data_IF_334987524834
#
_entry.id   IF_334987524834
#
_cell.length_a   1.000
_cell.length_b   1.000
_cell.length_c   1.000
_cell.angle_alpha   90.00
_cell.angle_beta   90.00
_cell.angle_gamma   90.00
#
_symmetry.space_group_name_H-M   'P 1'
#
loop_
_entity.id
_entity.type
_entity.pdbx_description
1 polymer ?
#
# COMPACT_ATOMS: atom_id res chain seq x y z
N UNK A 1 15.05 -25.14 -16.89
CA UNK A 1 16.40 -24.96 -16.30
C UNK A 1 16.29 -23.40 -15.60
N UNK A 2 16.98 -23.69 -14.72
CA UNK A 2 16.75 -22.81 -13.89
C UNK A 2 18.18 -21.78 -13.82
N UNK A 3 17.45 -20.72 -14.51
CA UNK A 3 18.94 -19.36 -14.98
C UNK A 3 18.67 -18.67 -13.68
N UNK A 4 20.15 -18.23 -13.05
CA UNK A 4 20.38 -17.32 -11.74
C UNK A 4 20.77 -16.59 -12.45
N UNK A 5 20.17 -15.14 -12.48
CA UNK A 5 20.56 -13.41 -13.14
C UNK A 5 21.19 -12.51 -11.81
N UNK A 6 22.12 -12.04 -11.99
CA UNK A 6 22.62 -11.18 -11.39
C UNK A 6 22.95 -9.55 -11.67
N UNK A 7 21.90 -9.08 -11.97
CA UNK A 7 22.18 -7.38 -12.57
C UNK A 7 23.09 -6.68 -11.74
N UNK A 8 23.56 -5.87 -12.31
CA UNK A 8 24.28 -4.77 -12.34
C UNK A 8 22.95 -3.26 -12.12
N UNK A 9 22.88 -2.60 -11.10
CA UNK A 9 22.47 -1.07 -11.45
C UNK A 9 22.59 -0.59 -12.56
N UNK A 10 21.07 0.20 -12.92
CA UNK A 10 21.39 0.60 -14.43
C UNK A 10 21.03 -0.36 -15.73
N UNK A 11 20.36 -0.53 -16.67
CA UNK A 11 20.47 -1.56 -17.62
C UNK A 11 18.97 -2.27 -17.71
N UNK A 12 18.83 -3.35 -19.07
CA UNK A 12 17.64 -3.99 -19.47
C UNK A 12 18.20 -5.39 -19.35
N UNK A 13 17.09 -5.98 -18.76
CA UNK A 13 17.19 -7.56 -18.92
C UNK A 13 15.65 -7.24 -19.16
N UNK A 14 15.74 -8.87 -20.30
CA UNK A 14 14.39 -8.97 -21.29
C UNK A 14 14.50 -10.47 -21.04
N UNK A 15 13.49 -11.09 -20.54
CA UNK A 15 13.69 -12.61 -20.81
C UNK A 15 12.34 -13.00 -21.30
N UNK A 16 12.27 -13.81 -22.11
CA UNK A 16 11.18 -14.32 -22.74
C UNK A 16 10.61 -15.02 -22.59
N UNK A 17 10.58 -16.54 -21.97
CA UNK A 17 9.99 -17.55 -21.31
C UNK A 17 10.74 -18.98 -20.47
N UNK A 18 10.01 -18.94 -19.37
CA UNK A 18 10.94 -20.00 -18.64
C UNK A 18 10.20 -19.92 -17.22
N UNK A 19 10.34 -20.48 -15.71
CA UNK A 19 10.00 -20.62 -14.80
C UNK A 19 11.45 -20.28 -13.68
N UNK A 20 11.69 -18.98 -14.03
CA UNK A 20 12.96 -18.17 -13.10
C UNK A 20 12.63 -17.87 -12.06
N UNK A 21 13.84 -18.13 -11.08
CA UNK A 21 14.23 -17.38 -9.71
C UNK A 21 15.66 -16.25 -9.57
N UNK A 22 14.79 -14.76 -10.08
CA UNK A 22 15.36 -13.94 -9.73
C UNK A 22 15.91 -13.68 -8.59
N UNK A 23 17.29 -13.67 -8.46
CA UNK A 23 17.95 -13.67 -6.66
C UNK A 23 18.49 -11.86 -7.06
N UNK A 24 17.97 -11.44 -6.69
CA UNK A 24 18.20 -9.49 -6.42
C UNK A 24 18.66 -8.99 -5.59
N UNK A 25 20.17 -8.77 -5.97
CA UNK A 25 20.99 -8.25 -4.60
C UNK A 25 20.21 -6.63 -4.89
N UNK A 26 21.10 -5.69 -3.73
CA UNK A 26 20.77 -4.33 -3.44
C UNK A 26 20.87 -3.43 -4.65
N UNK A 27 19.79 -2.79 -5.17
CA UNK A 27 20.43 -2.49 -6.78
C UNK A 27 19.81 -2.92 -7.87
N UNK A 28 19.31 -4.12 -7.57
CA UNK A 28 19.21 -4.44 -9.17
C UNK A 28 17.43 -5.15 -9.38
N UNK A 29 17.42 -6.18 -10.35
CA UNK A 29 15.47 -6.26 -10.74
C UNK A 29 14.44 -4.55 -11.24
N UNK A 30 15.57 -4.29 -12.03
CA UNK A 30 15.07 -3.44 -12.90
C UNK A 30 14.75 -2.16 -12.23
N UNK A 31 15.83 -2.12 -11.37
CA UNK A 31 16.44 -0.71 -10.51
C UNK A 31 17.04 0.50 -11.36
N UNK A 32 15.99 1.73 -10.65
CA UNK A 32 16.97 3.04 -11.50
C UNK A 32 17.85 4.09 -10.30
N UNK A 33 18.74 3.90 -9.88
CA UNK A 33 19.48 4.86 -9.25
C UNK A 33 20.69 5.95 -9.71
N UNK A 34 19.76 7.21 -10.14
CA UNK A 34 20.83 8.27 -11.30
C UNK A 34 20.46 7.62 -12.24
N UNK A 35 19.82 6.57 -12.90
CA UNK A 35 19.87 6.12 -13.99
C UNK A 35 18.03 5.38 -14.71
N UNK A 36 18.52 4.17 -15.55
CA UNK A 36 17.15 3.49 -16.01
C UNK A 36 17.38 1.94 -15.84
N UNK A 37 16.59 1.55 -15.03
CA UNK A 37 16.43 -0.06 -14.79
C UNK A 37 15.31 -0.19 -15.21
N UNK A 38 15.39 -1.59 -16.26
CA UNK A 38 14.30 -2.44 -16.75
C UNK A 38 14.65 -4.02 -16.50
N UNK A 39 13.50 -4.55 -16.25
CA UNK A 39 13.65 -6.32 -16.41
C UNK A 39 11.86 -5.92 -16.85
N UNK A 40 12.26 -7.23 -18.08
CA UNK A 40 10.76 -7.55 -18.93
C UNK A 40 10.52 -8.88 -18.74
N UNK A 41 10.16 -9.29 -18.17
CA UNK A 41 9.83 -10.70 -18.47
C UNK A 41 8.34 -11.11 -19.12
N UNK A 42 8.41 -11.34 -20.46
CA UNK A 42 7.06 -12.32 -20.88
C UNK A 42 6.26 -13.23 -21.01
N UNK A 43 7.08 -14.09 -20.44
CA UNK A 43 5.98 -15.76 -19.81
C UNK A 43 6.91 -16.23 -18.72
N UNK A 44 5.91 -17.02 -17.88
CA UNK A 44 6.81 -18.13 -16.82
C UNK A 44 5.83 -18.02 -15.74
N UNK A 45 6.46 -18.59 -14.63
CA UNK A 45 5.95 -18.51 -13.17
C UNK A 45 7.02 -18.91 -12.37
N UNK A 46 7.62 -17.23 -12.11
CA UNK A 46 8.65 -17.25 -11.85
C UNK A 46 8.68 -16.27 -9.96
N UNK A 47 9.72 -16.47 -10.07
CA UNK A 47 9.78 -15.69 -8.19
C UNK A 47 11.40 -14.82 -8.19
N UNK A 48 10.51 -13.51 -7.66
CA UNK A 48 11.53 -12.30 -8.02
C UNK A 48 11.64 -12.22 -6.39
N UNK A 49 13.05 -12.05 -6.18
CA UNK A 49 13.55 -12.39 -4.55
C UNK A 49 14.54 -11.38 -4.30
N UNK A 50 14.41 -10.12 -3.65
CA UNK A 50 15.14 -9.68 -3.05
C UNK A 50 15.10 -9.50 -1.24
N UNK A 51 16.22 -8.01 -1.20
CA UNK A 51 16.39 -7.59 0.34
C UNK A 51 15.51 -6.19 0.61
N UNK A 52 16.49 -5.10 0.38
CA UNK A 52 15.37 -3.89 0.10
C UNK A 52 16.19 -3.48 -1.28
N UNK A 53 15.16 -1.86 -1.50
CA UNK A 53 15.95 -1.25 -3.29
C UNK A 53 16.29 -2.44 -3.86
N UNK A 54 14.61 -2.93 -4.44
CA UNK A 54 15.27 -3.74 -5.26
C UNK A 54 13.58 -4.02 -6.01
N UNK A 55 13.39 -4.69 -7.28
CA UNK A 55 11.92 -4.78 -7.93
C UNK A 55 11.74 -3.42 -8.30
N UNK A 56 12.38 -3.02 -9.15
CA UNK A 56 11.83 -1.34 -9.47
C UNK A 56 11.30 -0.58 -8.82
N UNK A 57 12.60 -0.56 -8.00
CA UNK A 57 12.55 0.68 -7.08
C UNK A 57 13.77 1.56 -7.59
N UNK A 58 13.66 3.19 -7.17
CA UNK A 58 14.27 4.33 -8.20
C UNK A 58 14.48 5.47 -6.79
N UNK A 59 15.65 6.11 -7.28
CA UNK A 59 15.95 6.98 -6.85
C UNK A 59 16.69 8.00 -7.76
N UNK A 60 16.24 9.01 -8.38
CA UNK A 60 17.20 9.86 -9.27
C UNK A 60 16.98 9.10 -10.41
N UNK A 61 15.69 8.13 -10.57
CA UNK A 61 15.83 8.05 -12.30
C UNK A 61 14.54 6.82 -12.46
N UNK A 62 14.56 5.92 -13.13
CA UNK A 62 13.24 4.92 -13.52
C UNK A 62 13.56 3.67 -12.91
N UNK A 63 12.70 3.05 -12.26
CA UNK A 63 13.23 1.90 -11.97
C UNK A 63 11.85 0.79 -12.59
N UNK A 64 11.58 0.26 -13.59
CA UNK A 64 10.62 -0.81 -13.88
C UNK A 64 11.13 -2.59 -13.88
N UNK A 65 9.55 -3.27 -13.02
CA UNK A 65 9.42 -4.28 -13.71
C UNK A 65 8.60 -4.45 -14.17
N UNK A 66 8.36 -5.34 -15.99
CA UNK A 66 7.14 -5.55 -16.90
C UNK A 66 7.28 -6.87 -16.40
N UNK A 67 5.82 -7.46 -16.27
CA UNK A 67 5.55 -9.42 -16.18
C UNK A 67 4.45 -8.87 -17.34
N UNK A 68 4.14 -10.05 -18.70
CA UNK A 68 3.22 -10.15 -19.17
C UNK A 68 2.16 -11.38 -18.81
N UNK A 69 2.88 -12.46 -18.17
CA UNK A 69 2.53 -13.65 -17.84
C UNK A 69 2.84 -14.77 -17.10
N UNK A 70 2.24 -14.99 -15.99
CA UNK A 70 2.31 -16.51 -15.19
C UNK A 70 1.54 -16.29 -13.99
N UNK A 71 2.54 -16.67 -12.86
CA UNK A 71 1.28 -17.02 -11.48
C UNK A 71 2.55 -17.05 -10.67
N UNK A 72 3.39 -15.38 -10.36
CA UNK A 72 4.53 -15.10 -9.87
C UNK A 72 4.61 -14.99 -8.36
N UNK A 73 5.87 -14.54 -8.02
CA UNK A 73 6.13 -14.24 -6.53
C UNK A 73 7.36 -12.87 -6.52
N UNK A 74 6.85 -12.05 -5.76
CA UNK A 74 7.91 -10.85 -6.01
C UNK A 74 7.88 -11.06 -4.06
N UNK A 75 8.60 -11.04 -3.96
CA UNK A 75 9.18 -11.24 -2.41
C UNK A 75 10.52 -10.11 -1.71
N UNK A 76 10.17 -9.25 -0.86
CA UNK A 76 11.00 -8.03 -0.53
C UNK A 76 10.89 -7.67 0.98
N UNK A 77 11.98 -7.64 1.69
CA UNK A 77 12.31 -6.64 2.43
C UNK A 77 11.67 -5.30 3.35
N UNK A 78 11.64 -4.05 2.04
CA UNK A 78 11.37 -3.13 2.18
C UNK A 78 12.13 -1.84 0.68
N UNK A 79 11.44 -1.11 0.94
CA UNK A 79 11.85 0.22 -0.37
C UNK A 79 12.04 -0.58 -1.85
N UNK A 80 11.13 -1.37 -2.06
CA UNK A 80 10.80 -2.46 -3.08
C UNK A 80 9.55 -2.16 -3.88
N UNK A 81 9.25 -3.34 -4.75
CA UNK A 81 8.08 -3.22 -5.58
C UNK A 81 6.82 -2.26 -5.97
N UNK A 82 8.21 -1.77 -6.74
CA UNK A 82 7.53 0.05 -7.42
C UNK A 82 7.86 0.66 -6.51
N UNK A 83 8.96 1.02 -5.68
CA UNK A 83 9.15 2.21 -4.27
C UNK A 83 9.90 3.23 -4.96
N UNK A 84 9.59 4.53 -5.00
CA UNK A 84 9.67 5.63 -5.56
C UNK A 84 10.46 6.78 -4.47
N UNK A 85 11.69 6.49 -3.99
CA UNK A 85 12.61 7.65 -3.57
C UNK A 85 12.93 9.52 -4.13
N UNK A 86 13.55 9.56 -3.86
CA UNK A 86 13.95 11.29 -3.91
C UNK A 86 13.50 11.43 -5.61
N UNK A 87 13.04 12.10 -6.47
CA UNK A 87 13.27 12.14 -7.78
C UNK A 87 13.62 10.92 -8.65
N UNK A 88 12.40 9.70 -8.36
CA UNK A 88 12.83 8.54 -8.52
C UNK A 88 11.34 8.03 -8.79
N UNK A 89 11.30 7.21 -10.14
CA UNK A 89 10.04 6.73 -10.33
C UNK A 89 10.29 4.86 -9.95
N UNK A 90 9.73 4.63 -9.64
CA UNK A 90 9.66 3.33 -9.19
C UNK A 90 8.34 2.77 -9.44
N UNK A 91 8.20 1.40 -10.95
CA UNK A 91 7.12 0.88 -11.11
C UNK A 91 7.15 -0.91 -10.77
N UNK A 92 6.09 -1.37 -10.87
CA UNK A 92 6.13 -2.94 -11.67
C UNK A 92 4.67 -2.91 -12.23
N UNK A 93 4.83 -3.56 -13.35
CA UNK A 93 3.69 -3.79 -14.14
C UNK A 93 3.55 -5.14 -14.20
N UNK A 94 2.27 -5.56 -13.84
CA UNK A 94 1.97 -7.29 -14.08
C UNK A 94 0.76 -6.82 -14.98
N UNK A 95 0.64 -7.88 -15.87
CA UNK A 95 -0.22 -7.89 -16.66
C UNK A 95 -1.35 -9.14 -16.79
N UNK A 96 -1.08 -10.07 -15.85
CA UNK A 96 -1.98 -11.72 -15.86
C UNK A 96 -1.31 -12.24 -14.87
N UNK A 97 -2.20 -13.19 -14.66
CA UNK A 97 -1.59 -14.09 -13.43
C UNK A 97 -2.80 -14.44 -12.07
N UNK A 98 -2.18 -15.37 -11.49
CA UNK A 98 -2.89 -15.27 -10.35
C UNK A 98 -1.72 -15.19 -9.23
N UNK A 99 -1.05 -13.93 -9.04
CA UNK A 99 0.37 -13.57 -8.36
C UNK A 99 0.57 -13.37 -6.66
N UNK A 100 1.81 -12.70 -6.12
CA UNK A 100 1.65 -12.71 -4.94
C UNK A 100 3.15 -11.66 -5.00
N UNK A 101 3.00 -11.02 -3.80
CA UNK A 101 3.19 -9.48 -3.59
C UNK A 101 3.56 -9.62 -1.75
N UNK A 102 4.78 -9.48 -2.07
CA UNK A 102 5.35 -9.74 -0.02
C UNK A 102 6.08 -8.79 0.05
N UNK A 103 5.97 -7.52 1.12
CA UNK A 103 7.21 -6.92 1.41
C UNK A 103 6.73 -6.98 3.12
N UNK A 104 8.08 -6.81 3.92
CA UNK A 104 8.53 -6.27 4.82
C UNK A 104 8.60 -7.64 6.02
N UNK A 105 8.02 -7.87 6.79
CA UNK A 105 8.38 -8.91 8.02
C UNK A 105 9.78 -9.09 8.58
N UNK A 106 10.32 -8.58 8.08
CA UNK A 106 12.54 -8.45 8.98
C UNK A 106 12.60 -7.59 9.32
N UNK A 107 12.74 -6.36 9.32
CA UNK A 107 13.26 -5.03 9.71
C UNK A 107 11.83 -4.89 11.00
N UNK A 108 11.98 -4.75 12.10
CA UNK A 108 11.25 -4.07 12.90
C UNK A 108 11.00 -2.78 13.11
N UNK A 109 9.69 -2.51 12.92
CA UNK A 109 9.21 -0.85 12.74
C UNK A 109 10.01 -0.18 14.23
N UNK A 110 10.20 0.94 13.92
CA UNK A 110 10.52 2.34 15.19
C UNK A 110 9.07 2.36 15.85
N UNK A 111 8.07 2.11 15.52
CA UNK A 111 7.27 2.24 15.80
C UNK A 111 6.60 1.33 16.65
N UNK A 112 7.33 0.02 16.88
CA UNK A 112 7.31 -0.71 18.23
C UNK A 112 7.70 -0.37 19.61
N UNK A 113 8.61 0.80 19.49
CA UNK A 113 9.08 1.47 21.15
C UNK A 113 8.07 2.18 21.73
N UNK A 114 6.93 2.68 20.53
CA UNK A 114 5.58 3.72 21.67
C UNK A 114 4.78 2.62 21.69
N UNK A 115 4.37 1.55 20.97
CA UNK A 115 2.72 0.94 20.30
C UNK A 115 2.74 -0.09 21.29
N UNK A 116 3.90 -0.86 21.23
CA UNK A 116 4.23 -2.98 21.51
C UNK A 116 5.48 -2.80 22.34
N UNK A 117 6.34 -1.60 23.03
CA UNK A 117 7.34 -2.16 23.55
C UNK A 117 7.63 -3.15 24.28
N UNK A 118 7.20 -4.08 24.37
CA UNK A 118 7.15 -5.60 25.13
C UNK A 118 6.77 -6.41 24.03
N UNK A 119 6.63 -6.24 22.58
CA UNK A 119 5.92 -6.99 21.97
C UNK A 119 6.65 -7.67 20.59
N UNK A 120 6.94 -9.22 20.44
CA UNK A 120 7.99 -9.54 19.66
C UNK A 120 7.68 -10.08 18.19
N UNK A 121 8.53 -10.37 17.26
CA UNK A 121 8.26 -11.14 16.31
C UNK A 121 7.36 -11.85 16.05
N UNK A 122 5.82 -12.13 15.43
CA UNK A 122 5.21 -13.05 15.50
C UNK A 122 3.74 -12.02 16.18
N UNK A 123 3.80 -11.68 17.59
CA UNK A 123 3.02 -11.19 18.35
C UNK A 123 1.98 -10.42 17.49
N UNK A 124 0.98 -10.11 17.72
CA UNK A 124 -0.29 -9.68 16.44
C UNK A 124 -0.06 -8.25 16.52
N UNK A 125 0.54 -7.60 17.07
CA UNK A 125 0.78 -5.64 17.13
C UNK A 125 2.36 -5.33 17.13
N UNK A 126 3.26 -6.65 16.88
CA UNK A 126 4.92 -6.00 16.33
C UNK A 126 4.93 -5.92 14.98
N UNK A 127 4.93 -4.74 14.59
CA UNK A 127 5.56 -3.78 13.23
C UNK A 127 6.57 -4.00 12.68
N UNK A 128 6.61 -4.41 11.32
CA UNK A 128 7.70 -4.41 10.91
C UNK A 128 7.85 -3.15 9.82
N UNK A 129 8.67 -2.83 9.23
CA UNK A 129 8.71 -1.91 7.94
C UNK A 129 8.60 -2.33 6.45
N UNK A 130 8.29 -1.62 5.01
CA UNK A 130 7.97 -1.99 4.17
C UNK A 130 8.75 -0.82 3.78
N UNK A 131 7.41 0.03 3.08
CA UNK A 131 8.13 1.41 1.48
C UNK A 131 7.87 0.34 0.75
N UNK A 132 7.37 0.11 0.32
CA UNK A 132 6.85 -0.83 -1.27
C UNK A 132 5.77 -0.93 -1.37
N UNK A 133 5.56 -1.95 -2.53
CA UNK A 133 3.81 -1.86 -3.34
C UNK A 133 3.44 -0.80 -3.98
N UNK A 134 4.19 0.01 -4.82
CA UNK A 134 3.99 1.23 -4.91
C UNK A 134 4.44 2.02 -3.92
N UNK A 135 4.80 2.72 -2.92
CA UNK A 135 5.34 3.22 -2.03
C UNK A 135 6.43 4.57 -2.75
N UNK A 136 5.51 5.52 -2.55
CA UNK A 136 6.57 7.35 -2.69
C UNK A 136 6.43 7.97 -1.47
N UNK A 137 8.20 7.97 -1.43
CA UNK A 137 8.79 8.30 -0.06
C UNK A 137 10.02 9.45 -0.50
N UNK A 138 10.12 11.06 0.20
CA UNK A 138 10.78 11.16 0.60
C UNK A 138 12.15 11.26 1.60
N UNK A 139 12.92 11.60 1.66
CA UNK A 139 13.95 11.03 2.90
C UNK A 139 13.68 12.44 3.81
N UNK A 140 13.53 12.00 5.27
CA UNK A 140 13.01 12.68 6.52
C UNK A 140 14.22 12.53 7.82
N UNK A 141 15.00 13.69 7.46
CA UNK A 141 16.25 13.70 8.57
C UNK A 141 15.90 14.02 9.83
N UNK A 142 15.87 14.01 11.30
CA UNK A 142 15.39 14.09 12.36
C UNK A 142 15.73 14.42 12.92
N UNK A 143 16.64 15.57 12.80
CA UNK A 143 17.65 16.43 13.72
C UNK A 143 17.44 17.89 13.56
N UNK A 144 17.96 18.42 14.82
CA UNK A 144 17.64 19.80 15.47
C UNK A 144 18.22 20.76 14.38
N UNK A 145 19.52 20.08 14.10
CA UNK A 145 20.59 21.10 13.27
C UNK A 145 19.62 21.74 11.92
N UNK A 146 19.66 23.16 11.89
CA UNK A 146 19.05 23.49 10.65
C UNK A 146 19.60 23.15 8.83
N UNK A 147 21.36 23.30 9.42
CA UNK A 147 21.98 22.49 7.93
C UNK A 147 21.28 21.25 7.78
N UNK A 148 21.60 20.35 8.43
CA UNK A 148 21.23 19.32 8.89
C UNK A 148 20.03 19.11 7.62
N UNK A 149 18.58 19.85 8.03
CA UNK A 149 17.43 19.56 7.92
C UNK A 149 17.35 20.32 6.03
N UNK A 150 18.45 20.71 5.73
CA UNK A 150 18.54 21.30 4.38
C UNK A 150 18.82 19.98 3.27
N UNK A 151 19.27 19.03 3.69
CA UNK A 151 19.18 18.20 3.21
C UNK A 151 17.90 17.26 3.06
N UNK A 152 17.22 17.32 3.56
CA UNK A 152 15.51 16.75 3.33
C UNK A 152 15.10 17.05 2.13
N UNK A 153 14.76 15.58 1.46
CA UNK A 153 14.51 15.52 -0.20
C UNK A 153 12.98 15.17 -0.09
N UNK A 154 12.46 15.91 -0.93
CA UNK A 154 10.69 15.35 -1.27
C UNK A 154 10.95 14.00 -1.81
N UNK A 155 10.05 12.99 -1.66
CA UNK A 155 9.33 11.83 -2.63
C UNK A 155 9.67 11.67 -4.07
N UNK A 156 9.43 10.69 -4.36
CA UNK A 156 8.77 10.00 -5.86
C UNK A 156 8.38 9.74 -5.78
N UNK A 157 7.79 9.21 -6.93
CA UNK A 157 6.40 8.57 -7.55
C UNK A 157 6.73 6.94 -7.18
N UNK A 158 6.18 6.25 -6.39
CA UNK A 158 5.65 4.96 -6.82
C UNK A 158 4.86 4.36 -7.46
N UNK A 159 4.74 3.08 -8.23
CA UNK A 159 3.69 2.28 -8.69
C UNK A 159 3.46 0.73 -8.81
N UNK A 160 2.28 0.41 -8.50
CA UNK A 160 1.94 -0.71 -8.87
C UNK A 160 1.08 -0.86 -9.44
N UNK A 161 0.92 -1.61 -10.76
CA UNK A 161 0.00 -1.92 -11.54
C UNK A 161 -0.09 -3.53 -11.76
N UNK A 162 -1.06 -4.19 -11.10
CA UNK A 162 -1.76 -5.55 -12.01
C UNK A 162 -2.90 -5.25 -12.57
N UNK A 163 -3.11 -6.21 -13.01
CA UNK A 163 -4.17 -6.33 -14.58
C UNK A 163 -5.18 -6.67 -14.09
N UNK A 164 -4.92 -8.39 -13.90
CA UNK A 164 -5.63 -9.45 -13.81
C UNK A 164 -5.22 -10.72 -13.19
N UNK A 165 -6.18 -11.48 -12.28
CA UNK A 165 -5.05 -12.30 -11.54
C UNK A 165 -6.32 -12.36 -10.19
N UNK A 166 -6.26 -13.84 -9.33
CA UNK A 166 -6.29 -13.55 -8.21
C UNK A 166 -5.24 -13.69 -7.04
N UNK A 167 -5.43 -12.63 -6.80
CA UNK A 167 -3.57 -11.92 -6.00
C UNK A 167 -3.73 -11.70 -5.02
N UNK A 168 -2.64 -11.61 -4.69
CA UNK A 168 -1.94 -11.67 -2.77
C UNK A 168 -1.21 -10.47 -2.65
N UNK A 169 -1.73 -9.68 -1.64
CA UNK A 169 -0.56 -8.54 -1.07
C UNK A 169 -0.85 -8.76 0.37
N UNK A 170 0.74 -9.05 0.91
CA UNK A 170 0.78 -9.33 1.99
C UNK A 170 2.32 -8.42 2.15
N UNK A 171 1.50 -6.93 3.56
CA UNK A 171 2.88 -6.03 3.14
C UNK A 171 2.60 -5.84 4.74
N UNK A 172 3.49 -4.70 5.28
CA UNK A 172 3.71 -4.03 6.37
C UNK A 172 3.84 -2.69 6.35
N UNK A 173 4.62 -2.03 7.09
CA UNK A 173 4.32 -0.41 6.72
C UNK A 173 4.57 0.45 5.92
N UNK A 174 3.82 1.41 5.57
CA UNK A 174 3.59 1.92 4.31
C UNK A 174 4.25 1.45 2.91
N UNK A 175 2.91 0.43 2.40
CA UNK A 175 2.51 -0.08 1.53
C UNK A 175 1.84 0.44 0.68
N UNK A 176 1.27 -0.59 -0.49
CA UNK A 176 0.36 -0.65 -0.89
C UNK A 176 -0.46 1.01 -1.50
N UNK A 177 0.12 1.79 -2.25
CA UNK A 177 0.00 3.00 -2.47
C UNK A 177 0.16 3.90 -1.76
N UNK A 178 0.94 3.62 -0.91
CA UNK A 178 1.19 4.61 0.36
C UNK A 178 2.21 6.04 -0.21
N UNK A 179 1.80 7.51 0.44
CA UNK A 179 2.83 8.49 0.08
C UNK A 179 3.15 9.08 1.35
N UNK A 180 4.89 9.03 1.25
CA UNK A 180 5.71 9.53 2.51
C UNK A 180 6.55 10.43 2.69
N UNK A 181 6.50 11.60 3.01
CA UNK A 181 7.42 13.10 3.34
C UNK A 181 7.35 13.43 2.05
N UNK A 182 6.17 14.38 1.13
CA UNK A 182 6.48 14.39 -0.24
C UNK A 182 6.07 13.64 -1.35
N UNK A 183 6.34 12.58 -0.80
CA UNK A 183 5.94 10.89 -1.96
C UNK A 183 4.88 11.32 -2.33
N UNK A 184 4.70 10.35 -3.76
CA UNK A 184 3.00 9.85 -4.04
C UNK A 184 3.72 8.43 -4.25
N UNK A 185 2.46 7.66 -3.66
CA UNK A 185 2.12 6.21 -3.90
C UNK A 185 0.96 5.78 -4.97
N UNK A 186 1.04 4.91 -5.93
CA UNK A 186 -0.24 4.36 -6.51
C UNK A 186 0.01 3.15 -6.42
N UNK A 187 -1.10 2.18 -6.03
CA UNK A 187 -1.26 1.05 -6.76
C UNK A 187 -2.88 0.95 -7.17
N UNK A 188 -3.12 -0.19 -8.19
CA UNK A 188 -3.89 -0.56 -9.32
C UNK A 188 -3.63 -1.75 -9.42
N UNK A 189 -5.01 -2.74 -8.94
CA UNK A 189 -5.30 -3.71 -9.02
C UNK A 189 -7.05 -4.04 -9.96
N UNK A 190 -7.01 -4.67 -10.87
CA UNK A 190 -7.94 -4.52 -11.70
C UNK A 190 -8.87 -5.74 -11.36
N UNK A 191 -8.63 -6.78 -12.41
CA UNK A 191 -9.70 -7.95 -12.94
C UNK A 191 -9.57 -9.11 -11.57
N UNK A 192 -9.85 -8.92 -10.51
CA UNK A 192 -9.64 -10.19 -10.17
C UNK A 192 -11.12 -10.94 -8.60
N UNK A 193 -10.01 -11.50 -8.05
CA UNK A 193 -10.36 -11.72 -6.49
C UNK A 193 -9.33 -12.14 -5.86
N UNK A 194 -9.03 -10.40 -5.05
CA UNK A 194 -7.70 -10.58 -4.28
C UNK A 194 -7.69 -10.49 -2.36
N UNK A 195 -6.55 -10.76 -2.22
CA UNK A 195 -6.46 -10.48 -0.50
C UNK A 195 -5.88 -9.40 -0.63
N UNK A 196 -6.18 -8.03 0.10
CA UNK A 196 -5.25 -7.20 0.37
C UNK A 196 -5.17 -6.63 2.04
N UNK A 197 -3.67 -7.52 2.42
CA UNK A 197 -2.79 -7.55 3.80
C UNK A 197 -2.04 -5.92 4.15
N UNK A 198 -2.54 -5.24 4.62
CA UNK A 198 -1.41 -4.83 5.06
C UNK A 198 -1.52 -4.02 6.43
N UNK A 199 -0.06 -3.39 6.45
CA UNK A 199 0.22 -3.36 8.45
C UNK A 199 -0.12 -1.46 7.87
N UNK A 200 0.35 -0.63 8.83
CA UNK A 200 0.02 0.74 9.40
C UNK A 200 0.57 1.32 7.87
N UNK A 201 0.00 2.48 7.95
CA UNK A 201 -0.15 3.09 6.41
C UNK A 201 0.31 2.30 5.08
N UNK A 202 -0.74 0.94 5.07
CA UNK A 202 -0.83 0.34 4.27
C UNK A 202 -1.69 0.84 2.84
N UNK A 203 -3.05 0.25 2.52
CA UNK A 203 -3.69 0.68 1.30
C UNK A 203 -4.11 1.81 1.88
N UNK A 204 -3.39 2.73 0.62
CA UNK A 204 -3.59 4.51 -0.04
C UNK A 204 -3.81 4.62 1.62
N UNK A 205 -2.78 5.05 2.56
CA UNK A 205 -2.43 5.39 3.70
C UNK A 205 -1.12 5.87 3.84
N UNK A 206 -0.85 7.48 4.65
CA UNK A 206 0.28 8.05 4.77
C UNK A 206 0.56 8.82 5.01
N UNK A 207 1.58 9.45 5.21
CA UNK A 207 1.82 10.86 6.27
C UNK A 207 2.55 11.75 5.42
N UNK A 208 2.80 13.07 6.31
CA UNK A 208 3.68 14.52 6.30
C UNK A 208 3.22 14.74 4.78
N UNK A 209 2.67 15.40 4.33
CA UNK A 209 2.50 15.76 2.92
C UNK A 209 2.54 14.61 1.71
N UNK A 210 2.43 13.32 2.10
CA UNK A 210 2.00 12.44 1.37
C UNK A 210 1.52 12.39 0.51
N UNK A 211 0.91 11.74 -0.49
CA UNK A 211 -0.19 11.91 -1.72
C UNK A 211 -0.20 10.09 -1.73
N UNK A 212 -1.53 9.52 -1.57
CA UNK A 212 -1.98 7.89 -1.53
C UNK A 212 -2.79 7.83 -2.66
N UNK A 213 -2.83 6.97 -3.99
CA UNK A 213 -4.24 6.73 -4.99
C UNK A 213 -4.00 4.85 -4.55
N UNK A 214 -5.24 4.19 -4.09
CA UNK A 214 -5.50 2.56 -4.20
C UNK A 214 -6.85 2.77 -5.21
N UNK A 215 -6.48 1.58 -6.03
CA UNK A 215 -7.77 1.80 -7.11
C UNK A 215 -7.71 -0.12 -7.25
N UNK A 216 -8.80 -0.59 -6.15
CA UNK A 216 -9.00 -1.95 -7.13
C UNK A 216 -10.32 -2.16 -8.41
N UNK A 217 -10.89 -2.55 -8.56
CA UNK A 217 -11.76 -2.74 -9.89
C UNK A 217 -12.41 -4.20 -10.13
N UNK A 218 -13.80 -4.62 -9.33
CA UNK A 218 -13.82 -5.38 -9.97
C UNK A 218 -13.60 -6.88 -8.97
N UNK A 219 -13.93 -7.46 -7.96
CA UNK A 219 -14.16 -8.34 -7.58
C UNK A 219 -14.84 -9.09 -6.30
N UNK A 220 -14.79 -10.33 -5.78
CA UNK A 220 -15.37 -10.25 -4.61
C UNK A 220 -13.91 -9.97 -3.49
N UNK A 221 -13.37 -9.72 -2.80
CA UNK A 221 -12.79 -8.86 -2.54
C UNK A 221 -12.12 -9.03 -1.29
N UNK A 222 -11.03 -9.54 -0.22
CA UNK A 222 -10.84 -9.27 1.12
C UNK A 222 -9.86 -8.16 1.52
N UNK A 223 -10.10 -7.37 2.56
CA UNK A 223 -8.94 -5.90 2.62
C UNK A 223 -9.12 -6.36 4.08
N UNK A 224 -7.76 -6.68 4.54
CA UNK A 224 -7.18 -6.99 6.28
C UNK A 224 -6.10 -5.92 6.34
N UNK A 225 -6.02 -5.28 7.85
CA UNK A 225 -5.44 -4.98 8.32
C UNK A 225 -4.34 -5.60 9.40
N UNK A 226 -3.28 -5.85 9.27
CA UNK A 226 -2.22 -7.14 10.24
C UNK A 226 -1.57 -5.95 11.15
N UNK A 227 -1.56 -4.76 11.37
CA UNK A 227 -1.72 -3.78 11.58
C UNK A 227 -2.43 -3.10 12.73
N UNK A 228 -1.87 -2.29 13.97
CA UNK A 228 -2.82 -1.79 14.54
C UNK A 228 -3.43 -0.08 14.21
N UNK A 229 -2.77 0.68 13.48
CA UNK A 229 -2.93 2.29 13.19
C UNK A 229 -2.67 2.54 11.42
N UNK A 230 -4.11 3.24 11.54
CA UNK A 230 -3.62 4.07 9.96
C UNK A 230 -3.45 3.07 8.86
N UNK A 231 -4.46 2.25 8.40
CA UNK A 231 -4.64 1.98 7.14
C UNK A 231 -6.16 1.75 6.85
N UNK A 232 -6.40 1.68 5.92
CA UNK A 232 -7.96 1.65 4.69
C UNK A 232 -7.72 3.39 4.59
N UNK A 233 -7.35 3.75 3.29
CA UNK A 233 -7.46 5.07 2.93
C UNK A 233 -7.34 6.26 4.02
N UNK A 234 -5.88 5.84 4.70
CA UNK A 234 -5.82 6.55 6.23
C UNK A 234 -4.73 7.60 6.37
N UNK A 235 -5.16 9.12 5.82
CA UNK A 235 -4.20 10.55 6.26
C UNK A 235 -3.98 11.04 6.99
N UNK A 236 -2.39 10.95 7.58
CA UNK A 236 -1.71 11.93 8.80
C UNK A 236 -1.00 13.45 8.03
N UNK A 237 -1.00 14.21 8.71
CA UNK A 237 -0.27 15.07 8.31
C UNK A 237 -0.34 15.97 7.22
N UNK A 238 -0.84 16.65 6.79
CA UNK A 238 -1.02 17.36 5.76
C UNK A 238 -1.13 16.26 4.32
N UNK A 239 -1.74 15.02 4.54
CA UNK A 239 -1.12 14.39 3.38
C UNK A 239 -2.61 14.45 2.82
N UNK A 240 -2.97 13.69 1.38
CA UNK A 240 -3.89 13.01 0.53
C UNK A 240 -4.02 12.04 0.31
N UNK A 241 -5.41 11.36 0.80
CA UNK A 241 -5.27 9.68 0.55
C UNK A 241 -6.57 9.57 -0.33
N UNK A 242 -6.69 8.31 -1.16
CA UNK A 242 -7.50 7.81 -1.90
C UNK A 242 -7.35 6.52 -1.90
N UNK A 243 -8.55 5.43 -1.59
CA UNK A 243 -8.81 4.14 -1.24
C UNK A 243 -10.25 3.97 -2.65
N UNK A 244 -10.52 3.33 -3.77
CA UNK A 244 -11.11 3.34 -4.08
C UNK A 244 -11.02 1.66 -4.16
N UNK A 245 -12.58 0.85 -3.86
CA UNK A 245 -13.09 -0.26 -4.00
C UNK A 245 -14.16 -0.30 -5.57
N UNK A 246 -13.96 -0.61 -6.39
CA UNK A 246 -14.91 -0.07 -7.68
C UNK A 246 -15.39 -1.36 -7.95
N UNK A 247 -16.36 -1.58 -8.89
CA UNK A 247 -17.37 -2.67 -9.07
C UNK A 247 -18.45 -2.60 -8.16
N UNK A 248 -19.15 -3.81 -8.14
CA UNK A 248 -20.43 -4.29 -7.48
C UNK A 248 -20.31 -5.91 -6.98
N UNK A 249 -18.55 -6.04 -5.99
CA UNK A 249 -18.54 -7.06 -5.81
C UNK A 249 -19.34 -7.31 -4.48
N UNK A 250 -18.92 -8.65 -3.29
CA UNK A 250 -19.10 -8.56 -2.44
C UNK A 250 -18.12 -8.65 -1.08
N UNK A 251 -17.77 -7.70 -0.98
CA UNK A 251 -16.29 -7.66 -0.17
C UNK A 251 -16.49 -7.62 1.16
N UNK A 252 -15.55 -7.80 2.27
CA UNK A 252 -15.13 -8.16 3.17
C UNK A 252 -13.52 -7.17 3.49
N UNK A 253 -13.71 -6.49 4.66
CA UNK A 253 -13.35 -5.55 5.27
C UNK A 253 -13.17 -5.48 6.26
N UNK A 254 -11.74 -6.38 6.83
CA UNK A 254 -11.45 -6.96 8.17
C UNK A 254 -10.19 -5.91 8.88
N UNK A 255 -10.48 -4.95 9.57
CA UNK A 255 -9.97 -3.61 10.51
C UNK A 255 -10.52 -3.47 11.39
N UNK A 256 -10.43 -4.85 11.68
CA UNK A 256 -11.45 -4.95 13.46
C UNK A 256 -10.26 -4.50 14.51
N UNK A 257 -8.89 -4.29 13.93
CA UNK A 257 -8.24 -3.77 15.06
C UNK A 257 -6.74 -2.81 14.53
N UNK A 258 -7.73 -1.90 13.65
CA UNK A 258 -7.06 -0.65 13.02
C UNK A 258 -8.09 0.67 13.30
N UNK A 259 -7.24 1.28 12.87
CA UNK A 259 -7.83 2.78 13.14
C UNK A 259 -9.58 2.78 12.20
N UNK A 260 -9.79 1.72 11.48
CA UNK A 260 -11.40 2.17 10.80
C UNK A 260 -10.49 2.96 9.34
N UNK A 261 -12.27 2.65 8.24
CA UNK A 261 -11.56 2.93 7.25
C UNK A 261 -11.79 4.41 6.97
N UNK A 262 -11.14 5.06 5.99
CA UNK A 262 -11.54 6.72 5.94
C UNK A 262 -10.78 7.42 6.91
N UNK A 263 -9.88 7.72 7.07
CA UNK A 263 -9.30 8.62 8.97
C UNK A 263 -8.25 9.26 7.99
N UNK A 264 -8.61 10.81 8.75
CA UNK A 264 -7.52 11.92 8.42
C UNK A 264 -7.57 12.48 10.01
N UNK A 265 -5.95 12.83 10.15
CA UNK A 265 -5.70 13.32 11.22
C UNK A 265 -4.34 14.68 10.95
N UNK A 266 -4.66 15.68 11.75
CA UNK A 266 -3.82 16.29 11.72
C UNK A 266 -3.60 17.15 10.70
N UNK A 267 -4.58 18.20 9.93
CA UNK A 267 -5.09 18.91 8.78
C UNK A 267 -4.66 18.20 7.16
N UNK A 268 -5.45 17.02 7.56
CA UNK A 268 -4.82 15.67 6.13
C UNK A 268 -6.53 15.73 5.44
N UNK A 269 -6.56 15.05 4.51
CA UNK A 269 -7.96 14.64 3.83
C UNK A 269 -7.58 13.37 3.27
N UNK A 270 -9.02 12.86 3.84
CA UNK A 270 -9.06 10.67 2.94
C UNK A 270 -10.14 10.51 2.72
N UNK A 271 -10.16 10.14 1.65
CA UNK A 271 -11.36 9.52 1.28
C UNK A 271 -11.45 7.46 0.90
N UNK A 272 -12.30 7.14 1.71
CA UNK A 272 -12.72 5.30 1.05
C UNK A 272 -13.73 5.66 0.50
N UNK A 273 -13.68 4.81 -0.75
CA UNK A 273 -14.74 4.59 -1.28
C UNK A 273 -15.08 2.95 -1.63
N UNK A 274 -16.20 2.26 -1.54
CA UNK A 274 -16.68 1.68 -2.23
C UNK A 274 -17.85 1.39 -3.07
N UNK A 275 -18.11 1.17 -4.50
CA UNK A 275 -19.11 1.66 -5.26
C UNK A 275 -19.99 0.15 -5.37
N UNK A 276 -20.06 -0.72 -4.59
CA UNK A 276 -20.79 -1.21 -4.05
C UNK A 276 -21.23 -2.80 -3.59
N UNK A 277 -21.94 -3.45 -3.21
CA UNK A 277 -21.70 -4.69 -3.32
C UNK A 277 -23.09 -5.74 -2.06
N UNK A 278 -22.65 -6.23 -1.61
CA UNK A 278 -23.33 -6.88 -0.19
C UNK A 278 -22.28 -6.80 0.93
N UNK A 279 -21.83 -6.06 1.20
CA UNK A 279 -20.27 -6.15 1.68
C UNK A 279 -20.65 -6.36 3.55
N UNK A 280 -19.07 -6.77 3.68
CA UNK A 280 -18.94 -6.64 5.36
C UNK A 280 -17.83 -5.82 5.53
N UNK A 281 -18.51 -5.02 6.70
CA UNK A 281 -17.34 -4.27 6.94
C UNK A 281 -16.93 -4.60 8.67
N UNK A 282 -15.92 -4.91 9.16
CA UNK A 282 -15.40 -5.13 9.97
C UNK A 282 -14.66 -4.19 10.99
N UNK A 283 -15.11 -2.50 10.86
CA UNK A 283 -14.41 -1.74 11.16
C UNK A 283 -14.52 -1.20 12.49
N UNK A 284 -14.05 -1.30 13.78
CA UNK A 284 -14.75 -1.05 14.81
C UNK A 284 -14.88 -0.09 15.07
N UNK A 285 -13.49 1.02 14.91
CA UNK A 285 -12.82 2.23 14.95
C UNK A 285 -13.16 3.14 14.33
N UNK A 286 -14.52 3.11 13.49
CA UNK A 286 -15.45 4.19 12.91
C UNK A 286 -14.96 3.80 11.34
N UNK A 287 -15.55 4.95 10.80
CA UNK A 287 -15.58 4.78 8.91
C UNK A 287 -15.55 6.49 8.80
N UNK A 288 -14.99 6.86 8.18
CA UNK A 288 -15.45 8.44 7.62
C UNK A 288 -14.63 9.54 8.77
N UNK A 289 -13.93 9.08 9.70
CA UNK A 289 -13.87 9.85 10.97
C UNK A 289 -12.23 10.90 10.25
N UNK A 290 -12.85 12.08 11.31
CA UNK A 290 -11.75 12.95 10.90
C UNK A 290 -11.22 13.64 12.58
N UNK A 291 -9.94 14.31 12.69
CA UNK A 291 -9.65 15.50 14.13
C UNK A 291 -8.89 16.28 13.20
N UNK A 292 -8.44 17.53 13.68
CA UNK A 292 -7.01 17.66 14.24
C UNK A 292 -7.17 18.85 13.05
N UNK A 293 -8.64 19.38 12.63
CA UNK A 293 -8.43 20.04 11.58
C UNK A 293 -8.29 19.55 10.02
N UNK A 294 -9.02 18.30 9.97
CA UNK A 294 -8.85 17.82 8.92
C UNK A 294 -10.43 17.30 8.29
N UNK A 295 -10.19 16.48 7.23
CA UNK A 295 -11.45 15.78 6.24
C UNK A 295 -11.48 14.71 5.95
N UNK A 296 -12.23 13.74 5.98
CA UNK A 296 -12.76 12.59 5.39
C UNK A 296 -14.27 12.14 5.27
N UNK A 297 -13.77 11.07 4.20
CA UNK A 297 -15.21 10.74 3.93
C UNK A 297 -14.80 8.92 3.89
N UNK A 298 -15.82 8.66 4.60
CA UNK A 298 -16.36 6.94 4.03
C UNK A 298 -17.44 6.74 3.15
N UNK A 299 -17.52 6.24 1.58
CA UNK A 299 -18.72 5.91 0.96
C UNK A 299 -18.96 4.80 0.77
N UNK A 300 -20.15 4.14 0.84
CA UNK A 300 -20.99 2.77 -0.09
C UNK A 300 -21.74 3.61 -0.75
N UNK A 301 -21.80 2.71 -1.96
CA UNK A 301 -22.30 4.03 -3.02
C UNK A 301 -23.84 3.10 -2.94
N UNK A 302 -23.60 1.61 -3.21
CA UNK A 302 -24.89 0.98 -3.38
C UNK A 302 -24.76 -0.80 -2.74
N UNK A 303 -26.06 -0.84 -1.71
CA UNK A 303 -25.34 -2.28 -1.54
C UNK A 303 -26.70 -2.58 -0.55
N UNK A 304 -26.78 -4.19 0.22
CA UNK A 304 -27.23 -4.05 1.32
C UNK A 304 -25.97 -5.26 2.11
N UNK A 305 -25.54 -4.20 3.53
CA UNK A 305 -24.43 -4.72 3.91
C UNK A 305 -24.11 -4.52 5.60
N UNK A 306 -23.52 -5.80 5.95
CA UNK A 306 -23.16 -5.56 7.39
C UNK A 306 -21.98 -5.35 7.96
N UNK A 307 -22.69 -4.24 8.70
CA UNK A 307 -21.60 -3.56 10.12
C UNK A 307 -21.31 -4.13 10.87
N UNK A 308 -19.89 -4.68 11.50
CA UNK A 308 -19.84 -5.44 12.41
C UNK A 308 -19.18 -4.58 13.28
N UNK A 309 -19.95 -3.97 14.33
CA UNK A 309 -19.73 -2.52 14.91
C UNK A 309 -19.17 -3.26 16.84
N UNK A 310 -18.12 -3.22 16.79
CA UNK A 310 -17.75 -3.37 18.48
C UNK A 310 -18.58 -2.57 19.35
N UNK A 311 -18.14 -2.97 20.82
CA UNK A 311 -19.06 -2.80 21.92
C UNK A 311 -19.51 -1.24 22.20
N UNK A 312 -19.04 -0.10 21.60
CA UNK A 312 -18.85 1.12 21.26
C UNK A 312 -20.39 1.81 21.03
N UNK A 313 -21.22 2.57 21.55
CA UNK A 313 -22.37 3.13 21.49
C UNK A 313 -22.52 3.76 20.06
N UNK A 314 -21.18 4.42 19.42
CA UNK A 314 -21.20 5.20 18.39
C UNK A 314 -21.29 4.93 17.50
N UNK A 315 -20.93 3.81 17.37
CA UNK A 315 -20.92 2.63 16.05
C UNK A 315 -22.31 1.98 15.41
N UNK A 316 -23.08 2.38 16.51
CA UNK A 316 -24.48 1.32 16.37
C UNK A 316 -25.26 2.45 15.07
N UNK A 317 -24.79 3.67 14.94
CA UNK A 317 -25.95 4.82 13.71
C UNK A 317 -24.87 4.11 11.66
N UNK A 318 -23.97 3.74 12.35
CA UNK A 318 -23.50 3.24 10.68
C UNK A 318 -24.38 1.70 10.79
N UNK A 319 -24.96 2.03 9.45
CA UNK A 319 -25.87 0.81 9.10
C UNK A 319 -26.74 1.53 7.63
N UNK A 320 -27.43 0.83 6.61
CA UNK A 320 -28.08 0.60 5.75
C UNK A 320 -28.60 2.02 5.06
N UNK A 321 -28.79 2.41 4.17
CA UNK A 321 -28.87 3.76 3.92
C UNK A 321 -28.75 5.48 4.73
N UNK A 322 -27.98 5.08 5.22
CA UNK A 322 -28.00 6.41 6.30
C UNK A 322 -26.49 7.33 5.41
N UNK A 323 -26.72 8.59 6.39
CA UNK A 323 -25.97 9.79 6.35
C UNK A 323 -25.60 10.00 7.25
N UNK A 324 -24.06 9.78 8.18
CA UNK A 324 -23.68 10.91 9.03
C UNK A 324 -22.71 11.81 8.77
N UNK A 325 -22.68 12.90 9.61
CA UNK A 325 -21.86 14.34 9.52
C UNK A 325 -21.49 14.29 10.77
N UNK A 326 -20.05 14.27 10.95
CA UNK A 326 -18.78 14.81 12.14
C UNK A 326 -18.99 15.86 12.10
N UNK A 327 -18.94 17.16 13.49
CA UNK A 327 -18.62 17.98 13.24
C UNK A 327 -17.21 17.89 13.18
N UNK A 328 -16.05 17.44 13.39
CA UNK A 328 -15.03 17.53 13.37
C UNK A 328 -14.25 16.99 11.88
N UNK A 329 -15.67 17.52 10.97
CA UNK A 329 -14.91 17.02 9.42
C UNK A 329 -15.04 15.42 8.59
N UNK A 330 -15.56 14.81 9.37
CA UNK A 330 -15.72 13.58 8.90
C UNK A 330 -17.44 13.02 8.24
N UNK A 331 -17.32 12.00 7.14
CA UNK A 331 -18.29 12.19 7.03
C UNK A 331 -18.59 10.37 6.67
N UNK A 332 -19.47 10.02 6.85
CA UNK A 332 -20.41 8.26 6.63
C UNK A 332 -21.55 8.79 5.57
N UNK A 333 -21.56 7.74 4.45
CA UNK A 333 -22.15 7.96 3.29
C UNK A 333 -22.50 6.24 3.16
N UNK A 334 -23.93 5.50 3.51
CA UNK A 334 -24.57 4.39 3.01
C UNK A 334 -25.47 4.55 1.87
N UNK A 335 -25.84 3.86 0.51
CA UNK A 335 -26.66 4.60 0.07
C UNK A 335 -27.77 2.99 -0.36
#
# INVERSE_FOLDING_TARGET
>A
MVHHWVLQPDGLLMDRAGNDVYLLAQGSGGTGFAGLGILWDLSGHDQYVGDKFTHGAAVGGLGLILDEAGNDTYASFGYAIGFGGPLGIGAVIDLSGDDSYQCGDRYPSSYNASDAPNAKPGDRFFQYDCFGLGAGSGIRLFTNDPEHQSYNLAGGLGIVLDLAGNDRYHSSNFSQGSGYFFGAGLKFDLVGNDDHDAARYGQAAGAHYGLGLFIDDQGDDHYASTGPWYNGGAAWDRSVMLCIDAGQGNDVYDFQWSSGLGRADHNAWSIFLDEGGKDRYLAQNGMGMATDNSMSAFFDLAGKDEYVTGLQPSSSLRDNGRTLVDQAGGLFVDR
#
